data_IF_249402986065
#
_entry.id   IF_249402986065
#
_cell.length_a   1.000
_cell.length_b   1.000
_cell.length_c   1.000
_cell.angle_alpha   90.00
_cell.angle_beta   90.00
_cell.angle_gamma   90.00
#
_symmetry.space_group_name_H-M   'P 1'
#
loop_
_entity.id
_entity.type
_entity.pdbx_description
1 polymer ?
#
# COMPACT_ATOMS: atom_id res chain seq x y z
N UNK A 1 11.17 6.25 -21.90
CA UNK A 1 10.25 7.38 -20.81
C UNK A 1 9.91 6.70 -19.90
N UNK A 2 10.65 6.21 -18.87
CA UNK A 2 11.04 5.85 -17.38
C UNK A 2 10.72 6.62 -16.65
N UNK A 3 11.66 7.66 -16.54
CA UNK A 3 11.51 9.02 -15.46
C UNK A 3 10.26 9.70 -15.70
N UNK A 4 9.01 9.82 -16.32
CA UNK A 4 8.11 10.63 -16.34
C UNK A 4 6.93 9.73 -15.72
N UNK A 5 6.87 7.90 -15.75
CA UNK A 5 6.13 6.98 -14.87
C UNK A 5 6.67 7.07 -13.53
N UNK A 6 7.88 7.14 -13.71
CA UNK A 6 8.32 7.21 -11.96
C UNK A 6 8.03 8.81 -11.21
N UNK A 7 8.29 9.34 -12.16
CA UNK A 7 7.75 10.81 -11.58
C UNK A 7 6.10 10.93 -11.30
N UNK A 8 5.51 10.38 -12.06
CA UNK A 8 3.77 10.38 -11.60
C UNK A 8 3.78 9.15 -10.57
N UNK A 9 3.98 8.02 -10.91
CA UNK A 9 4.18 7.63 -9.75
C UNK A 9 4.93 8.35 -8.34
N UNK A 10 5.62 9.19 -8.05
CA UNK A 10 6.19 9.79 -6.94
C UNK A 10 4.99 10.99 -6.64
N UNK A 11 4.95 11.73 -7.70
CA UNK A 11 3.85 12.90 -7.24
C UNK A 11 2.14 12.18 -6.88
N UNK A 12 1.83 10.92 -7.64
CA UNK A 12 0.76 10.20 -6.99
C UNK A 12 0.74 10.24 -5.77
N UNK A 13 1.75 9.14 -5.41
CA UNK A 13 2.27 9.38 -3.74
C UNK A 13 2.20 10.23 -2.98
N UNK A 14 3.12 11.05 -3.10
CA UNK A 14 2.50 12.47 -2.75
C UNK A 14 1.72 13.39 -2.19
N UNK A 15 0.66 13.60 -3.28
CA UNK A 15 -0.91 14.04 -3.06
C UNK A 15 -1.50 13.06 -2.16
N UNK A 16 -1.65 11.57 -2.40
CA UNK A 16 -2.04 10.62 -1.67
C UNK A 16 -1.33 10.78 -0.18
N UNK A 17 -0.53 11.19 0.15
CA UNK A 17 0.28 11.55 1.35
C UNK A 17 -0.02 13.14 1.60
N UNK A 18 -0.75 14.17 1.44
CA UNK A 18 -0.60 15.66 1.79
C UNK A 18 -1.24 16.10 2.91
N UNK A 19 -2.31 14.66 3.20
CA UNK A 19 -2.95 15.37 4.59
C UNK A 19 -3.09 14.11 5.57
N UNK A 20 -2.86 12.74 5.25
CA UNK A 20 -3.06 12.40 6.13
C UNK A 20 -1.85 11.23 6.78
N UNK A 21 -0.59 11.55 6.19
CA UNK A 21 0.75 10.93 6.51
C UNK A 21 1.17 11.34 8.16
N UNK A 22 1.44 12.20 8.70
CA UNK A 22 1.26 12.57 9.91
C UNK A 22 0.75 12.14 10.84
N UNK A 23 -0.76 11.60 10.88
CA UNK A 23 -2.23 11.16 11.79
C UNK A 23 -2.01 9.69 11.37
N UNK A 24 -1.37 9.14 11.95
CA UNK A 24 -1.48 7.49 11.44
C UNK A 24 -2.00 7.55 12.78
N UNK A 25 -3.35 7.16 12.63
CA UNK A 25 -4.15 6.51 14.00
C UNK A 25 -4.05 5.21 13.47
N UNK A 26 -3.67 4.61 15.33
CA UNK A 26 -3.66 3.46 16.02
C UNK A 26 -5.10 2.79 15.59
N UNK A 27 -4.93 0.95 15.87
CA UNK A 27 -6.21 0.44 15.29
C UNK A 27 -7.23 0.61 16.73
N UNK A 28 -6.53 1.23 17.66
CA UNK A 28 -7.71 1.94 18.96
C UNK A 28 -7.81 3.51 18.55
N UNK A 29 -7.95 3.65 17.82
CA UNK A 29 -8.11 5.64 17.68
C UNK A 29 -7.83 5.98 17.90
N UNK A 30 -6.30 6.08 18.43
CA UNK A 30 -5.11 6.71 19.35
C UNK A 30 -4.57 7.95 18.11
N UNK A 31 -4.51 8.44 17.87
CA UNK A 31 -3.41 9.59 17.46
C UNK A 31 -2.41 9.45 17.66
N UNK A 32 -0.95 8.81 16.81
CA UNK A 32 0.42 8.50 17.06
C UNK A 32 0.81 10.12 16.71
N UNK A 33 1.38 10.64 17.81
CA UNK A 33 2.26 12.13 17.69
C UNK A 33 3.56 11.35 16.84
N UNK A 34 4.00 11.77 16.23
CA UNK A 34 5.82 11.59 15.69
C UNK A 34 6.57 12.61 16.07
N UNK A 35 7.40 12.52 17.24
CA UNK A 35 8.14 13.37 17.57
C UNK A 35 9.45 13.47 16.16
N UNK A 36 9.73 14.48 16.05
CA UNK A 36 10.92 15.00 15.33
C UNK A 36 12.24 14.49 15.72
N UNK A 37 12.47 13.61 15.25
CA UNK A 37 14.12 12.93 15.14
C UNK A 37 15.13 13.18 14.29
N UNK A 38 15.98 13.91 14.57
CA UNK A 38 17.26 14.68 14.41
C UNK A 38 18.28 12.99 13.92
N UNK A 39 18.97 13.45 12.72
CA UNK A 39 20.09 12.52 12.64
C UNK A 39 21.14 12.53 13.73
N UNK A 40 21.43 11.53 14.88
CA UNK A 40 22.25 11.78 15.52
C UNK A 40 23.80 11.98 15.51
N UNK A 41 24.31 11.74 14.30
CA UNK A 41 25.86 11.90 14.22
C UNK A 41 26.00 13.09 13.66
N UNK A 42 25.02 14.36 13.54
CA UNK A 42 25.13 15.84 12.66
C UNK A 42 25.45 16.54 13.97
N UNK A 43 27.11 17.09 13.95
CA UNK A 43 27.46 17.33 15.11
C UNK A 43 27.19 19.02 14.67
N UNK A 44 26.87 19.37 13.39
CA UNK A 44 27.28 20.62 12.69
C UNK A 44 27.86 20.16 11.11
N UNK A 45 27.78 21.09 10.60
CA UNK A 45 28.18 21.02 8.57
C UNK A 45 29.76 20.86 9.02
N UNK A 46 30.20 22.40 9.66
CA UNK A 46 32.11 22.33 10.20
C UNK A 46 32.31 20.97 10.92
N UNK A 47 31.86 20.66 12.19
CA UNK A 47 32.54 19.53 12.65
C UNK A 47 32.71 18.04 11.90
N UNK A 48 31.27 17.87 11.62
CA UNK A 48 31.22 16.60 10.40
C UNK A 48 32.20 16.78 9.15
N UNK A 49 32.44 17.80 8.94
CA UNK A 49 33.15 18.16 7.74
C UNK A 49 34.72 18.46 8.01
N UNK A 50 35.07 18.54 9.60
CA UNK A 50 36.71 18.46 10.11
C UNK A 50 36.81 16.89 10.33
N UNK A 51 35.69 16.33 11.09
CA UNK A 51 36.05 14.60 11.30
C UNK A 51 36.27 13.83 10.19
N UNK A 52 35.27 14.09 8.75
CA UNK A 52 35.30 13.26 7.83
C UNK A 52 37.04 13.62 7.10
N UNK A 53 37.48 14.95 7.44
CA UNK A 53 38.98 15.26 6.35
C UNK A 53 39.68 15.00 7.57
N UNK A 54 39.43 14.92 9.08
CA UNK A 54 40.57 14.40 9.89
C UNK A 54 41.27 15.87 10.18
N UNK A 55 40.84 16.60 9.75
CA UNK A 55 41.66 18.40 9.91
C UNK A 55 40.24 19.29 10.13
N UNK A 56 40.34 20.40 11.13
CA UNK A 56 39.49 21.62 10.50
C UNK A 56 39.88 22.38 10.21
N UNK A 57 41.24 22.42 9.24
CA UNK A 57 41.82 23.18 8.39
C UNK A 57 41.03 23.29 7.10
N UNK A 58 40.17 24.09 6.60
CA UNK A 58 39.61 23.92 5.20
C UNK A 58 40.17 24.14 4.04
N UNK A 59 41.02 24.51 3.94
CA UNK A 59 42.15 25.09 3.01
C UNK A 59 43.03 23.31 2.63
N UNK A 60 43.22 22.81 3.79
CA UNK A 60 44.04 20.96 3.45
C UNK A 60 43.05 20.43 2.67
N UNK A 61 41.57 20.53 3.20
CA UNK A 61 40.54 20.06 2.46
C UNK A 61 40.56 19.66 1.02
N UNK A 62 41.28 20.69 0.19
CA UNK A 62 41.26 20.61 -1.37
C UNK A 62 42.20 20.61 -1.60
N UNK A 63 43.71 19.75 -1.01
CA UNK A 63 44.89 19.12 -0.47
C UNK A 63 44.90 17.69 -1.02
N UNK A 64 45.00 17.32 -2.44
CA UNK A 64 45.28 15.61 -2.33
C UNK A 64 46.01 15.30 -1.46
N UNK A 65 46.88 15.61 -1.12
CA UNK A 65 47.67 15.18 -0.06
C UNK A 65 47.39 15.14 1.32
N UNK A 66 46.11 15.55 1.74
CA UNK A 66 45.72 15.86 3.17
C UNK A 66 45.91 14.68 3.51
N UNK A 67 45.86 14.53 5.15
CA UNK A 67 46.09 13.31 6.12
C UNK A 67 44.21 13.05 6.08
N UNK A 68 43.54 11.85 6.09
CA UNK A 68 42.51 11.70 5.90
C UNK A 68 42.34 11.00 7.62
N UNK A 69 40.90 10.90 8.49
CA UNK A 69 40.83 10.39 9.35
C UNK A 69 41.91 9.36 10.09
N UNK A 70 42.49 9.84 11.35
CA UNK A 70 43.21 9.08 12.02
C UNK A 70 42.32 8.42 12.88
N UNK A 71 42.03 6.75 12.40
CA UNK A 71 41.36 5.56 13.06
C UNK A 71 42.69 5.22 14.46
N UNK A 72 41.58 5.26 15.72
CA UNK A 72 42.05 5.19 17.18
C UNK A 72 42.70 3.95 17.55
N UNK A 73 44.00 3.60 17.71
CA UNK A 73 44.37 2.21 18.23
C UNK A 73 43.55 1.86 19.03
N UNK A 74 43.06 2.62 20.19
CA UNK A 74 42.44 2.11 21.45
C UNK A 74 41.35 1.78 21.24
N UNK A 75 40.53 1.64 20.37
CA UNK A 75 39.51 1.05 20.05
C UNK A 75 38.04 1.73 20.73
N UNK A 76 38.67 3.56 21.04
CA UNK A 76 37.88 4.19 21.27
C UNK A 76 37.91 5.49 20.44
N UNK A 77 36.82 6.20 19.97
CA UNK A 77 37.34 7.16 18.66
C UNK A 77 37.01 6.61 17.51
N UNK A 78 37.46 7.93 16.06
CA UNK A 78 36.91 8.10 15.38
C UNK A 78 37.18 6.62 14.80
N UNK A 79 36.10 6.11 13.86
CA UNK A 79 36.29 4.81 13.43
C UNK A 79 35.16 3.75 14.49
N UNK A 80 35.31 3.58 15.62
CA UNK A 80 34.87 3.04 16.59
C UNK A 80 33.48 3.62 17.55
N UNK A 81 33.84 4.83 17.76
CA UNK A 81 32.44 5.58 18.45
C UNK A 81 32.70 6.84 17.58
N UNK A 82 31.30 7.36 17.16
CA UNK A 82 30.73 8.87 16.67
C UNK A 82 30.65 9.58 17.78
N UNK A 83 30.82 10.66 18.16
CA UNK A 83 30.13 11.96 18.78
C UNK A 83 28.57 12.27 18.58
N UNK A 84 27.50 12.02 19.29
CA UNK A 84 26.44 12.39 19.11
C UNK A 84 26.04 13.47 19.89
N UNK A 85 24.97 13.93 19.04
CA UNK A 85 24.33 15.54 19.24
C UNK A 85 23.78 15.78 19.98
N UNK A 86 23.32 14.47 20.99
CA UNK A 86 22.41 14.89 21.77
C UNK A 86 21.37 15.58 22.10
N UNK A 87 20.23 15.96 20.64
CA UNK A 87 19.40 16.03 20.41
C UNK A 87 18.14 15.13 20.74
N UNK A 88 18.70 13.86 20.66
CA UNK A 88 17.67 12.97 20.68
C UNK A 88 17.50 12.24 22.15
N UNK A 89 15.97 12.09 22.93
CA UNK A 89 15.92 12.30 24.17
C UNK A 89 16.80 10.85 24.34
N UNK A 90 16.33 9.72 23.34
CA UNK A 90 16.75 8.47 23.76
C UNK A 90 18.29 7.68 22.56
N UNK A 91 19.01 7.50 22.70
CA UNK A 91 19.73 6.79 21.33
C UNK A 91 18.95 5.49 20.96
N UNK A 92 19.35 5.73 19.59
CA UNK A 92 18.53 4.64 18.64
C UNK A 92 17.16 4.89 18.36
N UNK A 93 16.72 6.09 18.47
CA UNK A 93 15.62 6.28 17.84
C UNK A 93 15.70 6.64 16.15
N UNK A 94 16.97 6.70 15.64
CA UNK A 94 17.54 6.46 14.16
C UNK A 94 17.14 5.13 13.88
N UNK A 95 17.25 4.49 12.40
CA UNK A 95 16.02 5.48 11.81
C UNK A 95 14.70 5.34 12.08
N UNK A 96 13.94 6.47 11.93
CA UNK A 96 12.87 6.94 12.14
C UNK A 96 11.83 5.60 11.76
N UNK A 97 10.97 5.09 12.62
CA UNK A 97 9.92 3.94 12.16
C UNK A 97 9.22 4.31 11.23
N UNK A 98 9.05 3.41 9.68
CA UNK A 98 8.31 3.95 8.53
C UNK A 98 6.77 3.59 8.86
N UNK A 99 5.98 5.24 8.53
CA UNK A 99 4.80 5.08 8.92
C UNK A 99 3.97 3.56 8.08
N UNK A 100 4.05 3.30 7.36
CA UNK A 100 3.58 2.23 6.38
C UNK A 100 4.10 1.07 7.30
N UNK A 101 5.23 0.45 7.61
CA UNK A 101 5.46 -0.43 9.05
C UNK A 101 4.49 -0.52 9.74
N UNK A 102 4.19 0.68 10.42
CA UNK A 102 3.53 1.19 12.01
C UNK A 102 2.16 0.64 11.37
N UNK A 103 1.44 0.86 10.12
CA UNK A 103 0.21 0.58 10.14
C UNK A 103 0.08 -0.64 9.51
N UNK A 104 1.20 -1.45 9.13
CA UNK A 104 1.00 -3.30 8.75
C UNK A 104 1.50 -3.79 10.22
N UNK A 105 2.21 -3.27 10.91
CA UNK A 105 2.14 -3.92 12.42
C UNK A 105 0.78 -3.75 13.14
N UNK A 106 0.27 -2.41 13.09
CA UNK A 106 -0.74 -2.23 14.00
C UNK A 106 -2.35 -3.36 12.78
N UNK A 107 -2.12 -3.20 11.60
CA UNK A 107 -3.03 -4.71 11.17
C UNK A 107 -2.68 -6.02 11.41
N UNK A 108 -3.80 -6.56 12.54
CA UNK A 108 -3.10 -7.47 13.28
C UNK A 108 -3.68 -8.65 12.03
N UNK A 109 -2.67 -9.25 11.37
CA UNK A 109 -2.81 -10.37 10.29
C UNK A 109 -4.41 -11.05 11.01
N UNK A 110 -4.79 -11.56 9.39
CA UNK A 110 -6.26 -12.48 10.03
C UNK A 110 -6.39 -13.54 10.59
N UNK A 111 -4.83 -13.94 9.95
CA UNK A 111 -4.81 -15.61 11.27
C UNK A 111 -4.12 -15.34 12.72
N UNK A 112 -3.70 -14.33 13.03
CA UNK A 112 -4.22 -13.97 14.63
C UNK A 112 -5.62 -13.77 15.60
N UNK A 113 -6.45 -13.49 14.31
CA UNK A 113 -7.94 -13.27 15.24
C UNK A 113 -8.39 -14.55 14.95
N UNK A 114 -7.55 -15.41 14.68
CA UNK A 114 -8.54 -16.76 14.39
C UNK A 114 -8.83 -17.26 15.88
N UNK A 115 -9.98 -18.09 16.03
CA UNK A 115 -10.68 -18.21 17.16
C UNK A 115 -10.42 -19.67 17.51
N UNK A 116 -9.77 -20.16 17.50
CA UNK A 116 -8.93 -21.75 17.21
C UNK A 116 -10.07 -22.91 18.09
N UNK A 117 -10.12 -21.94 19.03
CA UNK A 117 -11.63 -22.79 19.97
C UNK A 117 -13.07 -22.95 19.28
N UNK A 118 -13.17 -21.97 18.33
CA UNK A 118 -13.84 -22.09 17.63
C UNK A 118 -14.13 -22.93 16.68
N UNK A 119 -12.98 -23.28 15.69
CA UNK A 119 -12.42 -23.95 14.89
C UNK A 119 -12.30 -25.58 15.22
N UNK A 120 -12.02 -26.00 16.55
CA UNK A 120 -12.01 -26.93 17.12
C UNK A 120 -13.84 -27.56 16.94
N UNK A 121 -14.57 -26.78 17.79
CA UNK A 121 -16.14 -27.03 17.65
C UNK A 121 -16.43 -27.30 16.33
N UNK A 122 -16.22 -26.86 15.47
CA UNK A 122 -16.41 -27.22 14.04
C UNK A 122 -16.03 -28.67 13.60
N UNK A 123 -14.65 -28.91 14.02
CA UNK A 123 -14.75 -30.39 13.38
C UNK A 123 -14.99 -31.93 14.45
N UNK A 124 -15.77 -31.33 15.66
CA UNK A 124 -16.18 -32.59 16.57
C UNK A 124 -17.55 -32.25 16.01
N UNK A 125 -18.07 -31.48 14.97
CA UNK A 125 -19.65 -31.46 14.60
C UNK A 125 -20.06 -33.05 13.81
N UNK A 126 -20.87 -33.14 14.36
CA UNK A 126 -21.89 -34.55 13.02
C UNK A 126 -21.67 -33.87 11.68
N UNK A 127 -21.43 -34.67 11.02
CA UNK A 127 -21.55 -34.51 9.66
C UNK A 127 -23.25 -33.46 8.95
N UNK A 128 -24.49 -33.61 9.53
CA UNK A 128 -25.60 -33.12 8.78
C UNK A 128 -25.67 -31.97 9.98
N UNK A 129 -24.87 -31.47 10.99
CA UNK A 129 -24.47 -30.10 11.53
C UNK A 129 -23.83 -29.30 10.66
N UNK A 130 -22.89 -29.62 10.58
CA UNK A 130 -22.10 -29.04 9.49
C UNK A 130 -22.20 -28.87 8.22
N UNK A 131 -23.37 -29.43 7.54
CA UNK A 131 -24.26 -28.76 6.01
C UNK A 131 -25.13 -28.00 6.90
N UNK A 132 -26.07 -28.27 7.30
CA UNK A 132 -26.75 -26.96 8.23
C UNK A 132 -26.17 -25.28 8.30
N UNK A 133 -24.86 -25.80 9.58
CA UNK A 133 -24.42 -24.70 9.86
C UNK A 133 -23.81 -23.86 8.67
N UNK A 134 -23.10 -24.85 7.62
CA UNK A 134 -22.73 -24.26 6.25
C UNK A 134 -23.44 -23.56 5.70
N UNK A 135 -25.10 -24.26 5.16
CA UNK A 135 -26.22 -23.40 4.70
C UNK A 135 -26.54 -22.16 5.23
N UNK A 136 -26.45 -21.95 6.43
CA UNK A 136 -26.81 -20.72 7.20
C UNK A 136 -25.51 -19.92 7.17
N UNK A 137 -24.32 -20.04 6.66
CA UNK A 137 -23.44 -19.21 6.44
C UNK A 137 -23.71 -18.63 5.13
N UNK A 138 -23.76 -19.34 4.44
CA UNK A 138 -24.27 -18.82 2.71
C UNK A 138 -25.45 -18.14 2.54
N UNK A 139 -26.59 -18.52 3.49
CA UNK A 139 -27.32 -17.71 3.93
C UNK A 139 -27.14 -16.08 4.15
N UNK A 140 -26.45 -15.96 5.17
CA UNK A 140 -25.89 -15.21 5.86
C UNK A 140 -25.17 -13.98 5.07
N UNK A 141 -24.53 -14.63 3.69
CA UNK A 141 -23.51 -13.72 3.43
C UNK A 141 -24.16 -13.24 1.82
N UNK A 142 -24.91 -14.14 1.78
CA UNK A 142 -26.14 -13.60 0.47
C UNK A 142 -26.51 -12.35 0.61
N UNK A 143 -27.64 -12.93 2.17
CA UNK A 143 -27.89 -11.55 3.16
C UNK A 143 -26.82 -9.76 3.24
N UNK A 144 -25.67 -10.11 3.46
CA UNK A 144 -24.71 -9.18 4.05
C UNK A 144 -23.98 -8.62 2.22
N UNK A 145 -23.95 -9.46 0.99
CA UNK A 145 -24.45 -9.26 -0.23
C UNK A 145 -25.02 -8.55 -0.81
N UNK A 146 -26.55 -8.91 -0.27
CA UNK A 146 -27.39 -8.11 -0.83
C UNK A 146 -27.56 -6.32 0.08
N UNK A 147 -27.54 -6.39 1.75
CA UNK A 147 -27.60 -5.11 2.08
C UNK A 147 -26.16 -4.18 1.58
N UNK A 148 -25.11 -5.10 1.20
CA UNK A 148 -23.64 -4.12 0.52
C UNK A 148 -24.13 -3.37 -0.77
N UNK A 149 -25.39 -4.60 -1.55
CA UNK A 149 -25.77 -3.83 -2.99
C UNK A 149 -27.00 -3.20 -2.54
N UNK A 150 -27.68 -3.20 -2.12
CA UNK A 150 -28.74 -2.14 -1.36
C UNK A 150 -28.24 -0.75 -1.06
N UNK A 151 -26.98 -0.94 -0.33
CA UNK A 151 -26.43 0.22 0.31
C UNK A 151 -25.73 1.26 -1.02
N UNK A 152 -25.26 -0.15 -1.92
CA UNK A 152 -24.45 0.98 -3.10
C UNK A 152 -25.39 1.61 -3.87
N UNK A 153 -26.47 0.85 -4.31
CA UNK A 153 -27.59 1.09 -4.55
C UNK A 153 -28.20 2.60 -4.39
N UNK A 154 -28.28 2.98 -3.25
CA UNK A 154 -28.85 4.19 -2.21
C UNK A 154 -27.97 5.09 -2.46
N UNK A 155 -26.46 4.53 -2.47
CA UNK A 155 -25.80 5.74 -2.64
C UNK A 155 -25.93 6.27 -3.85
N UNK A 156 -25.70 5.37 -5.04
CA UNK A 156 -25.71 5.76 -6.52
C UNK A 156 -26.90 6.74 -6.86
N UNK A 157 -28.13 6.02 -6.18
CA UNK A 157 -29.35 7.55 -6.27
C UNK A 157 -28.99 8.57 -5.70
N UNK A 158 -28.20 8.79 -4.56
CA UNK A 158 -28.31 9.56 -3.95
C UNK A 158 -27.39 10.84 -4.71
N UNK A 159 -26.95 10.09 -5.92
CA UNK A 159 -25.61 11.13 -6.60
C UNK A 159 -26.26 11.52 -8.04
N UNK A 160 -27.09 11.10 -8.76
CA UNK A 160 -27.77 10.99 -10.05
C UNK A 160 -29.11 12.27 -9.85
N UNK A 161 -28.92 13.54 -9.42
CA UNK A 161 -29.37 14.29 -9.73
C UNK A 161 -28.45 16.13 -9.67
N UNK A 162 -27.76 16.07 -10.54
CA UNK A 162 -27.05 16.94 -11.81
C UNK A 162 -26.11 16.70 -12.60
N UNK A 163 -26.37 16.25 -13.73
CA UNK A 163 -25.27 16.57 -14.85
C UNK A 163 -25.31 15.27 -15.58
N UNK A 164 -26.23 15.38 -17.17
CA UNK A 164 -25.29 14.96 -17.92
C UNK A 164 -24.87 13.00 -17.83
N UNK A 165 -25.56 12.21 -18.10
CA UNK A 165 -25.04 10.66 -18.21
C UNK A 165 -24.15 10.44 -19.73
N UNK A 166 -23.39 10.91 -20.33
CA UNK A 166 -22.91 10.57 -22.00
C UNK A 166 -21.78 10.84 -22.08
N UNK A 167 -20.80 11.13 -21.15
CA UNK A 167 -19.23 11.30 -21.29
C UNK A 167 -18.47 11.00 -20.09
N UNK A 168 -19.18 10.36 -19.35
CA UNK A 168 -17.66 10.01 -17.86
C UNK A 168 -16.87 8.77 -18.30
N UNK A 169 -17.07 7.67 -19.44
CA UNK A 169 -16.34 6.51 -19.59
C UNK A 169 -15.14 6.68 -20.22
N UNK A 170 -14.61 7.74 -20.57
CA UNK A 170 -13.70 7.58 -21.22
C UNK A 170 -12.56 8.05 -20.43
N UNK A 171 -11.45 7.59 -20.08
CA UNK A 171 -10.36 7.28 -19.45
C UNK A 171 -8.77 8.67 -20.35
N UNK A 172 -9.11 9.72 -19.36
CA UNK A 172 -8.14 10.89 -19.77
C UNK A 172 -7.34 10.94 -18.31
N UNK A 173 -6.04 11.55 -19.23
CA UNK A 173 -4.77 11.53 -18.44
C UNK A 173 -5.32 13.25 -17.83
N UNK A 174 -4.39 13.60 -17.20
CA UNK A 174 -4.11 15.21 -16.55
C UNK A 174 -4.23 16.40 -17.88
N UNK A 175 -3.53 16.10 -18.68
CA UNK A 175 -3.25 16.31 -19.90
C UNK A 175 -4.81 16.44 -20.75
N UNK A 176 -5.63 15.51 -20.49
CA UNK A 176 -6.62 15.78 -20.69
C UNK A 176 -6.77 14.61 -22.49
N UNK A 177 -5.89 14.41 -22.58
CA UNK A 177 -5.47 13.56 -23.89
C UNK A 177 -6.68 11.72 -23.46
N UNK A 178 -6.66 11.32 -24.24
CA UNK A 178 -7.21 10.07 -24.49
C UNK A 178 -6.50 8.95 -24.87
N UNK A 179 -6.91 7.61 -24.85
CA UNK A 179 -6.26 6.40 -24.90
C UNK A 179 -5.90 6.10 -26.68
N UNK A 180 -7.04 7.16 -27.56
CA UNK A 180 -7.37 6.67 -28.45
C UNK A 180 -5.87 7.85 -29.40
N UNK A 181 -5.49 8.81 -28.69
CA UNK A 181 -4.62 9.76 -28.95
C UNK A 181 -3.17 9.04 -28.76
N UNK A 182 -2.93 7.96 -28.05
CA UNK A 182 -1.79 6.56 -28.26
C UNK A 182 -1.89 5.82 -29.01
N UNK A 183 -3.30 6.05 -30.21
CA UNK A 183 -3.21 4.93 -31.01
C UNK A 183 -4.20 3.62 -30.78
N UNK A 184 -4.26 3.60 -29.64
CA UNK A 184 -5.21 2.37 -28.85
C UNK A 184 -6.73 2.91 -29.51
N UNK A 185 -7.59 1.57 -30.14
CA UNK A 185 -8.81 1.75 -30.53
C UNK A 185 -9.38 1.12 -29.34
N UNK A 186 -10.40 2.09 -28.78
CA UNK A 186 -11.24 1.01 -27.84
C UNK A 186 -12.16 0.45 -28.39
N UNK A 187 -12.62 0.38 -29.57
CA UNK A 187 -13.69 -0.37 -30.48
C UNK A 187 -12.96 -1.74 -30.66
N UNK A 188 -11.56 -2.24 -30.95
CA UNK A 188 -11.13 -3.43 -31.17
C UNK A 188 -11.31 -4.18 -30.28
N UNK A 189 -10.94 -3.42 -28.93
CA UNK A 189 -10.99 -4.18 -27.49
C UNK A 189 -12.42 -4.55 -26.68
N UNK A 190 -13.22 -4.19 -27.37
CA UNK A 190 -15.11 -4.85 -26.78
C UNK A 190 -15.26 -4.34 -25.68
N UNK A 191 -14.66 -3.05 -25.45
CA UNK A 191 -15.49 -2.41 -24.29
C UNK A 191 -16.05 -1.66 -24.55
N UNK A 192 -16.92 -1.59 -25.54
CA UNK A 192 -18.22 -0.90 -25.44
C UNK A 192 -19.24 -1.63 -24.45
N UNK A 193 -20.03 -0.84 -23.87
CA UNK A 193 -20.67 -0.95 -22.18
C UNK A 193 -21.71 -2.16 -22.57
N UNK A 194 -21.45 -2.77 -23.36
CA UNK A 194 -22.87 -4.05 -24.01
C UNK A 194 -22.44 -5.44 -23.74
N UNK A 195 -22.59 -5.53 -22.45
CA UNK A 195 -22.73 -6.61 -21.01
C UNK A 195 -23.54 -7.49 -21.97
N UNK A 196 -22.59 -8.45 -22.67
CA UNK A 196 -23.23 -9.44 -23.63
C UNK A 196 -23.35 -10.54 -22.69
N UNK A 197 -25.12 -11.35 -23.17
CA UNK A 197 -25.40 -11.78 -21.83
C UNK A 197 -24.68 -13.08 -21.44
N UNK A 198 -23.53 -13.37 -22.48
CA UNK A 198 -22.79 -14.74 -22.26
C UNK A 198 -22.09 -14.49 -20.99
N UNK A 199 -21.95 -13.53 -19.95
CA UNK A 199 -20.84 -13.80 -18.69
C UNK A 199 -22.17 -14.21 -17.55
N UNK A 200 -23.06 -14.36 -17.59
CA UNK A 200 -24.03 -14.37 -16.51
C UNK A 200 -24.20 -15.74 -16.68
N UNK A 201 -23.62 -17.06 -16.54
CA UNK A 201 -23.64 -18.11 -16.47
C UNK A 201 -23.58 -18.84 -15.53
N UNK A 202 -24.11 -19.73 -14.41
CA UNK A 202 -24.06 -19.79 -13.46
C UNK A 202 -22.74 -21.00 -13.55
N UNK A 203 -21.27 -21.19 -12.40
CA UNK A 203 -20.32 -21.78 -12.92
C UNK A 203 -21.20 -23.93 -13.34
N UNK A 204 -22.18 -23.93 -12.69
CA UNK A 204 -22.61 -25.00 -13.02
C UNK A 204 -22.99 -25.41 -14.31
N UNK A 205 -23.54 -24.39 -15.28
CA UNK A 205 -23.58 -24.34 -16.25
C UNK A 205 -22.51 -24.07 -17.28
N UNK A 206 -21.66 -23.62 -16.71
CA UNK A 206 -20.33 -23.83 -17.56
C UNK A 206 -19.55 -24.96 -17.24
N UNK A 207 -19.81 -25.61 -16.07
CA UNK A 207 -18.82 -26.97 -15.89
C UNK A 207 -19.73 -27.70 -16.73
N UNK A 208 -20.96 -28.10 -17.08
CA UNK A 208 -22.06 -29.28 -17.52
C UNK A 208 -21.89 -28.67 -19.18
N UNK A 209 -21.80 -27.45 -19.63
CA UNK A 209 -20.91 -27.26 -21.15
C UNK A 209 -19.54 -27.93 -21.43
N UNK A 210 -18.56 -27.71 -20.38
CA UNK A 210 -17.44 -28.09 -20.32
C UNK A 210 -17.01 -29.71 -20.48
N UNK A 211 -17.93 -30.70 -19.68
CA UNK A 211 -18.40 -32.36 -19.67
C UNK A 211 -19.09 -32.58 -20.54
N UNK A 212 -19.57 -31.77 -21.72
CA UNK A 212 -20.45 -32.29 -23.29
C UNK A 212 -19.08 -32.58 -23.85
N UNK A 213 -18.68 -33.74 -24.81
CA UNK A 213 -17.75 -34.12 -25.58
C UNK A 213 -18.12 -32.93 -27.01
N UNK A 214 -17.87 -32.46 -27.03
CA UNK A 214 -17.91 -31.88 -28.42
C UNK A 214 -18.24 -32.94 -30.01
N UNK A 215 -19.46 -33.17 -30.14
CA UNK A 215 -19.79 -33.89 -31.49
C UNK A 215 -19.24 -33.62 -32.64
N UNK A 216 -18.37 -34.60 -32.97
CA UNK A 216 -17.43 -34.24 -34.20
C UNK A 216 -18.73 -33.80 -35.71
N UNK A 217 -18.45 -32.78 -36.28
CA UNK A 217 -19.40 -32.42 -37.53
C UNK A 217 -18.54 -33.09 -38.55
N UNK A 218 -19.43 -34.13 -39.10
CA UNK A 218 -19.40 -34.32 -40.91
C UNK A 218 -19.83 -33.69 -41.66
#
# INVERSE_FOLDING_TARGET
>A
MIESWEIERHEANSDQSGRDWCDATDTNGKTMRFDRVLFPYDIGIFANMSQAMGTANAVMWLWPFSSGPKLDKSGKGVGWRWEENGFNDTEGMWPPMNPERLRKKNRQWPLAQRDFAAELRDVERTPEERISAFRKRQAQDTQRRLKLSRKVEEVEFEDYNEGSFEDRDVWTNTNGERLEDFGVDLDAMGYSGSRTSDENLPLAEVLRRRTMPRKPEI
#
